data_IF_368217936510
#
_entry.id   IF_368217936510
#
_cell.length_a   1.000
_cell.length_b   1.000
_cell.length_c   1.000
_cell.angle_alpha   90.00
_cell.angle_beta   90.00
_cell.angle_gamma   90.00
#
_symmetry.space_group_name_H-M   'P 1'
#
loop_
_entity.id
_entity.type
_entity.pdbx_description
1 polymer ?
#
# COMPACT_ATOMS: atom_id res chain seq x y z
N UNK A 1 -77.64 -48.97 28.15
CA UNK A 1 -77.37 -48.80 27.23
C UNK A 1 -77.40 -47.38 26.30
N UNK A 2 -78.13 -46.81 26.93
CA UNK A 2 -78.34 -44.91 26.86
C UNK A 2 -77.28 -44.20 27.78
N UNK A 3 -77.06 -44.63 28.85
CA UNK A 3 -75.78 -43.51 29.36
C UNK A 3 -74.23 -43.81 28.91
N UNK A 4 -74.24 -45.07 28.05
CA UNK A 4 -73.18 -45.38 26.96
C UNK A 4 -73.16 -44.57 26.25
N UNK A 5 -74.24 -44.43 25.19
CA UNK A 5 -74.50 -43.81 24.15
C UNK A 5 -74.26 -42.27 24.38
N UNK A 6 -74.62 -41.58 25.09
CA UNK A 6 -74.54 -39.83 25.60
C UNK A 6 -73.00 -40.25 25.72
N UNK A 7 -72.50 -40.61 26.40
CA UNK A 7 -70.77 -40.48 26.66
C UNK A 7 -70.30 -40.37 25.16
N UNK A 8 -70.37 -41.46 24.10
CA UNK A 8 -69.97 -41.12 23.03
C UNK A 8 -69.98 -40.14 22.04
N UNK A 9 -71.42 -39.56 22.19
CA UNK A 9 -71.97 -38.36 21.32
C UNK A 9 -71.12 -37.35 22.19
N UNK A 10 -70.90 -37.25 23.24
CA UNK A 10 -70.05 -35.89 24.28
C UNK A 10 -68.17 -36.32 23.75
N UNK A 11 -68.02 -37.41 23.76
CA UNK A 11 -66.25 -37.55 23.19
C UNK A 11 -66.39 -37.22 21.74
N UNK A 12 -67.27 -37.52 20.99
CA UNK A 12 -67.16 -36.61 19.74
C UNK A 12 -67.25 -35.80 19.35
N UNK A 13 -68.05 -34.65 20.17
CA UNK A 13 -68.33 -33.50 19.97
C UNK A 13 -67.11 -32.31 20.52
N UNK A 14 -66.39 -33.08 21.36
CA UNK A 14 -65.06 -32.57 22.24
C UNK A 14 -64.25 -33.00 21.03
N UNK A 15 -63.89 -33.45 20.13
CA UNK A 15 -62.95 -33.92 19.56
C UNK A 15 -63.29 -33.31 18.46
N UNK A 16 -63.74 -32.96 17.61
CA UNK A 16 -64.36 -32.30 16.56
C UNK A 16 -64.31 -30.68 17.34
N UNK A 17 -64.64 -30.02 18.01
CA UNK A 17 -64.52 -28.93 18.75
C UNK A 17 -62.70 -28.34 18.54
N UNK A 18 -62.24 -29.14 19.15
CA UNK A 18 -60.88 -29.31 19.20
C UNK A 18 -59.61 -29.70 17.95
N UNK A 19 -60.24 -30.23 17.36
CA UNK A 19 -59.22 -31.12 16.04
C UNK A 19 -60.32 -31.05 15.14
N UNK A 20 -60.08 -29.75 13.94
CA UNK A 20 -60.94 -29.67 12.79
C UNK A 20 -60.32 -31.09 11.98
N UNK A 21 -61.45 -31.40 11.01
CA UNK A 21 -61.43 -32.82 10.24
C UNK A 21 -60.68 -33.03 9.52
N UNK A 22 -59.27 -31.71 8.66
CA UNK A 22 -58.47 -32.08 8.15
C UNK A 22 -57.13 -32.05 8.75
N UNK A 23 -56.97 -32.10 10.09
CA UNK A 23 -55.40 -32.57 10.84
C UNK A 23 -55.91 -33.93 11.32
N UNK A 24 -57.21 -35.04 11.11
CA UNK A 24 -57.36 -36.39 11.67
C UNK A 24 -56.99 -37.22 10.35
N UNK A 25 -55.51 -38.11 10.77
CA UNK A 25 -55.04 -39.11 10.11
C UNK A 25 -56.14 -39.68 9.22
N UNK A 26 -56.07 -40.17 8.13
CA UNK A 26 -56.84 -41.48 7.40
C UNK A 26 -56.97 -42.59 8.12
N UNK A 27 -58.42 -42.68 8.66
CA UNK A 27 -58.60 -43.45 9.87
C UNK A 27 -58.04 -45.18 9.83
N UNK A 28 -57.61 -45.82 8.06
CA UNK A 28 -56.76 -46.46 7.76
C UNK A 28 -55.50 -47.28 8.19
N UNK A 29 -54.89 -45.91 8.68
CA UNK A 29 -53.60 -45.71 9.45
C UNK A 29 -52.80 -45.70 11.02
N UNK A 30 -54.31 -46.37 11.50
CA UNK A 30 -53.85 -45.90 13.17
C UNK A 30 -53.69 -47.65 13.25
N UNK A 31 -52.63 -47.88 13.54
CA UNK A 31 -52.15 -48.96 13.95
C UNK A 31 -52.06 -49.72 15.73
N UNK A 32 -53.24 -50.29 15.69
CA UNK A 32 -53.65 -50.88 17.23
C UNK A 32 -52.33 -51.49 18.40
N UNK A 33 -51.52 -50.12 18.57
CA UNK A 33 -50.71 -50.26 19.50
C UNK A 33 -51.20 -50.59 20.93
N UNK A 34 -50.58 -51.23 22.10
CA UNK A 34 -51.02 -51.79 23.37
C UNK A 34 -50.69 -49.92 23.84
N UNK A 35 -51.41 -49.96 24.72
CA UNK A 35 -51.51 -48.49 25.29
C UNK A 35 -49.72 -48.21 26.69
N UNK A 36 -49.85 -49.43 26.48
CA UNK A 36 -48.15 -49.07 27.47
C UNK A 36 -47.41 -48.96 26.15
N UNK A 37 -47.03 -49.47 25.27
CA UNK A 37 -46.25 -48.35 23.74
C UNK A 37 -46.64 -46.80 23.59
N UNK A 38 -47.55 -46.50 23.70
CA UNK A 38 -48.00 -45.28 23.63
C UNK A 38 -47.69 -44.60 25.01
N UNK A 39 -47.19 -44.98 25.87
CA UNK A 39 -46.80 -44.75 27.46
C UNK A 39 -45.30 -44.54 26.87
N UNK A 40 -44.83 -45.45 26.75
CA UNK A 40 -43.55 -45.87 26.16
C UNK A 40 -42.55 -44.99 25.01
N UNK A 41 -43.43 -44.65 24.11
CA UNK A 41 -43.17 -43.68 23.30
C UNK A 41 -42.97 -42.13 23.55
N UNK A 42 -44.00 -42.08 24.31
CA UNK A 42 -44.61 -40.23 25.42
C UNK A 42 -43.38 -40.14 26.12
N UNK A 43 -43.10 -41.44 27.12
CA UNK A 43 -42.00 -41.15 27.79
C UNK A 43 -40.52 -40.98 26.82
N UNK A 44 -40.22 -41.31 25.86
CA UNK A 44 -39.32 -41.68 25.26
C UNK A 44 -39.10 -39.93 24.42
N UNK A 45 -40.49 -39.49 23.99
CA UNK A 45 -40.46 -38.36 22.85
C UNK A 45 -40.72 -37.43 24.22
N UNK A 46 -40.64 -37.32 25.22
CA UNK A 46 -40.91 -36.35 26.78
C UNK A 46 -39.49 -36.33 27.07
N UNK A 47 -38.79 -37.44 26.83
CA UNK A 47 -37.25 -37.27 27.30
C UNK A 47 -36.15 -36.48 25.87
N UNK A 48 -36.70 -37.01 24.67
CA UNK A 48 -36.13 -37.15 23.71
C UNK A 48 -36.87 -35.02 22.71
N UNK A 49 -37.24 -34.74 23.55
CA UNK A 49 -37.76 -33.08 23.02
C UNK A 49 -36.96 -32.42 22.93
N UNK A 50 -36.42 -32.16 23.97
CA UNK A 50 -35.07 -31.24 24.08
C UNK A 50 -34.36 -31.20 22.91
N UNK A 51 -33.62 -32.53 22.46
CA UNK A 51 -32.92 -33.00 21.03
C UNK A 51 -34.02 -32.73 19.82
N UNK A 52 -35.02 -32.79 19.63
CA UNK A 52 -36.03 -32.16 19.12
C UNK A 52 -36.11 -31.01 18.63
N UNK A 53 -35.93 -30.26 19.50
CA UNK A 53 -36.35 -29.25 19.36
C UNK A 53 -34.40 -28.26 19.14
N UNK A 54 -33.31 -29.10 19.76
CA UNK A 54 -31.97 -28.25 19.11
C UNK A 54 -31.85 -28.93 17.92
N UNK A 55 -32.17 -30.10 17.24
CA UNK A 55 -32.36 -30.66 15.79
C UNK A 55 -33.33 -29.68 14.85
N UNK A 56 -34.85 -29.18 15.29
CA UNK A 56 -34.85 -28.08 14.93
C UNK A 56 -34.57 -26.81 14.15
N UNK A 57 -33.42 -26.16 15.14
CA UNK A 57 -32.76 -24.96 15.40
C UNK A 57 -31.35 -25.13 14.63
N UNK A 58 -31.06 -26.65 14.73
CA UNK A 58 -30.08 -26.84 13.55
C UNK A 58 -30.43 -26.69 11.99
N UNK A 59 -31.81 -27.54 11.81
CA UNK A 59 -32.10 -27.56 10.36
C UNK A 59 -32.71 -26.24 10.09
N UNK A 60 -32.84 -25.22 10.79
CA UNK A 60 -32.92 -23.70 10.49
C UNK A 60 -31.61 -23.06 10.12
N UNK A 61 -30.97 -23.17 11.24
CA UNK A 61 -29.59 -22.70 10.51
C UNK A 61 -28.86 -23.09 9.61
N UNK A 62 -29.11 -24.76 9.22
CA UNK A 62 -28.84 -24.51 8.22
C UNK A 62 -29.52 -24.34 6.83
N UNK A 63 -30.05 -24.51 6.55
CA UNK A 63 -31.33 -23.56 5.36
C UNK A 63 -30.90 -22.18 5.51
N UNK A 64 -30.67 -21.61 6.38
CA UNK A 64 -30.55 -19.97 6.31
C UNK A 64 -28.84 -20.08 5.76
N UNK A 65 -27.50 -20.87 6.24
CA UNK A 65 -26.63 -21.09 5.52
C UNK A 65 -26.33 -21.56 3.94
N UNK A 66 -27.76 -22.38 3.75
CA UNK A 66 -27.29 -22.82 2.58
C UNK A 66 -28.43 -21.82 1.52
N UNK A 67 -29.03 -20.92 1.62
CA UNK A 67 -30.08 -19.63 1.17
C UNK A 67 -28.77 -18.59 0.86
N UNK A 68 -27.44 -18.55 1.44
CA UNK A 68 -26.29 -17.55 1.40
C UNK A 68 -25.27 -18.22 0.36
N UNK A 69 -25.89 -19.57 -0.56
CA UNK A 69 -24.95 -20.15 -1.14
C UNK A 69 -23.81 -21.19 -0.68
N UNK A 70 -23.90 -21.58 0.40
CA UNK A 70 -23.00 -22.64 1.18
C UNK A 70 -23.47 -24.00 0.98
N UNK A 71 -24.46 -24.32 0.44
CA UNK A 71 -25.04 -25.54 -0.05
C UNK A 71 -23.67 -26.43 -0.46
N UNK A 72 -22.94 -26.55 -0.95
CA UNK A 72 -21.89 -27.46 -1.41
C UNK A 72 -20.64 -27.50 -0.76
N UNK A 73 -20.39 -26.27 0.51
CA UNK A 73 -19.46 -26.84 1.64
C UNK A 73 -20.17 -27.61 2.57
N UNK A 74 -21.60 -27.26 2.70
CA UNK A 74 -22.20 -27.95 3.60
C UNK A 74 -22.26 -29.28 2.86
N UNK A 75 -22.52 -29.64 1.90
CA UNK A 75 -22.51 -30.89 1.83
C UNK A 75 -21.61 -31.51 1.97
N UNK A 76 -20.25 -31.13 1.28
CA UNK A 76 -18.81 -31.85 1.91
C UNK A 76 -18.72 -31.94 3.36
N UNK A 77 -19.01 -30.82 4.22
CA UNK A 77 -18.73 -30.95 5.14
C UNK A 77 -19.06 -31.97 6.02
N UNK A 78 -20.64 -32.25 5.70
CA UNK A 78 -21.44 -33.76 5.96
C UNK A 78 -20.62 -35.00 5.51
N UNK A 79 -20.06 -35.25 4.48
CA UNK A 79 -19.22 -36.29 3.86
C UNK A 79 -17.81 -36.52 4.56
N UNK A 80 -17.21 -35.63 5.25
CA UNK A 80 -16.20 -35.14 5.70
C UNK A 80 -16.18 -35.89 7.24
N UNK A 81 -14.67 -36.64 7.50
CA UNK A 81 -14.61 -37.09 8.83
C UNK A 81 -14.22 -36.04 9.89
N UNK A 82 -14.57 -34.25 9.55
CA UNK A 82 -14.07 -33.15 10.36
C UNK A 82 -14.29 -33.19 11.84
N UNK A 83 -13.52 -32.34 12.69
CA UNK A 83 -14.39 -32.17 14.15
C UNK A 83 -15.16 -31.45 14.30
N UNK A 84 -16.02 -31.55 15.26
CA UNK A 84 -16.91 -30.20 14.60
C UNK A 84 -16.07 -28.83 15.82
N UNK A 85 -15.39 -28.95 16.26
CA UNK A 85 -14.70 -27.74 16.37
C UNK A 85 -13.93 -27.32 15.11
N UNK A 86 -13.69 -27.60 14.30
CA UNK A 86 -12.70 -27.00 13.17
C UNK A 86 -13.51 -26.58 11.57
N UNK A 87 -14.85 -26.95 11.88
CA UNK A 87 -15.46 -26.44 10.41
C UNK A 87 -15.77 -25.64 10.23
N UNK A 88 -15.96 -24.13 11.27
CA UNK A 88 -15.66 -22.50 11.48
C UNK A 88 -14.29 -22.62 10.68
N UNK A 89 -12.94 -22.70 11.20
CA UNK A 89 -11.90 -22.16 10.32
C UNK A 89 -11.78 -22.85 8.73
N UNK A 90 -12.16 -24.00 8.17
CA UNK A 90 -12.26 -24.35 6.99
C UNK A 90 -13.66 -23.85 6.46
N UNK A 91 -14.40 -23.28 6.65
CA UNK A 91 -15.47 -22.53 6.33
C UNK A 91 -14.59 -20.81 5.91
N UNK A 92 -14.19 -20.68 6.80
CA UNK A 92 -12.79 -19.27 6.26
C UNK A 92 -12.00 -19.34 5.98
N UNK A 93 -11.09 -20.14 5.99
CA UNK A 93 -10.38 -20.95 4.95
C UNK A 93 -10.47 -20.94 3.37
N UNK A 94 -12.37 -21.72 3.42
CA UNK A 94 -12.50 -22.08 1.90
C UNK A 94 -12.96 -20.31 1.58
N UNK A 95 -13.88 -19.88 2.31
CA UNK A 95 -14.23 -18.10 1.74
C UNK A 95 -13.06 -17.39 1.48
N UNK A 96 -11.87 -17.22 2.27
CA UNK A 96 -11.16 -16.57 1.51
C UNK A 96 -9.83 -16.98 0.64
N UNK A 97 -9.73 -18.05 0.15
CA UNK A 97 -9.44 -19.05 -1.23
C UNK A 97 -10.24 -18.62 -2.23
N UNK A 98 -11.65 -18.74 -2.29
CA UNK A 98 -12.64 -18.62 -3.03
C UNK A 98 -12.80 -16.99 -3.68
N UNK A 99 -12.42 -16.31 -2.70
CA UNK A 99 -12.53 -14.72 -2.89
C UNK A 99 -11.60 -14.02 -3.75
N UNK A 100 -10.33 -14.61 -2.92
CA UNK A 100 -9.29 -14.44 -3.78
C UNK A 100 -9.28 -14.87 -4.86
N UNK A 101 -9.85 -16.26 -5.51
CA UNK A 101 -9.57 -16.62 -7.16
C UNK A 101 -10.93 -15.86 -7.63
N UNK A 102 -11.80 -15.39 -6.81
CA UNK A 102 -12.32 -14.36 -8.01
C UNK A 102 -12.16 -12.90 -8.03
N UNK A 103 -11.00 -12.28 -6.75
CA UNK A 103 -10.82 -11.22 -7.11
C UNK A 103 -9.85 -11.32 -8.44
N UNK A 104 -9.14 -12.37 -8.45
CA UNK A 104 -7.96 -12.86 -9.53
C UNK A 104 -8.71 -13.25 -10.81
N UNK A 105 -9.61 -13.66 -10.78
CA UNK A 105 -10.40 -14.13 -12.05
C UNK A 105 -11.24 -12.38 -12.59
N UNK A 106 -11.22 -11.43 -12.19
CA UNK A 106 -11.91 -10.16 -12.25
C UNK A 106 -10.98 -8.99 -12.87
N UNK A 107 -9.45 -9.35 -12.12
CA UNK A 107 -8.49 -8.37 -12.65
C UNK A 107 -7.59 -8.98 -13.37
N UNK A 108 -6.97 -9.11 -14.93
CA UNK A 108 -5.68 -9.19 -15.57
C UNK A 108 -4.56 -9.15 -14.65
N UNK A 109 -4.36 -8.15 -14.55
CA UNK A 109 -2.98 -7.39 -13.76
C UNK A 109 -2.61 -8.06 -12.42
N UNK A 110 -3.74 -8.23 -11.81
CA UNK A 110 -3.24 -8.82 -9.95
C UNK A 110 -2.83 -10.22 -11.05
N UNK A 111 -3.42 -10.94 -11.66
CA UNK A 111 -3.15 -12.49 -12.10
C UNK A 111 -1.24 -12.84 -12.57
N UNK A 112 -1.25 -11.20 -13.46
CA UNK A 112 0.26 -11.20 -13.65
C UNK A 112 1.56 -10.74 -12.83
N UNK A 113 0.84 -10.44 -11.72
CA UNK A 113 1.70 -9.83 -10.42
C UNK A 113 2.36 -10.43 -9.90
N UNK A 114 3.55 -11.11 -9.96
CA UNK A 114 4.84 -11.64 -9.16
C UNK A 114 5.38 -10.66 -8.74
N UNK A 115 5.27 -11.22 -7.38
CA UNK A 115 5.84 -10.46 -6.09
C UNK A 115 7.38 -10.71 -6.65
N UNK A 116 7.87 -11.79 -6.52
CA UNK A 116 8.98 -12.30 -6.42
C UNK A 116 9.89 -11.67 -7.78
N UNK A 117 9.11 -11.65 -8.99
CA UNK A 117 9.76 -10.99 -10.14
C UNK A 117 9.67 -9.20 -9.82
N UNK A 118 9.11 -8.90 -9.06
CA UNK A 118 8.86 -7.56 -8.72
C UNK A 118 10.03 -7.20 -7.88
N UNK A 119 10.06 -7.66 -7.12
CA UNK A 119 11.36 -7.56 -6.02
C UNK A 119 12.32 -7.91 -6.45
N UNK A 120 13.11 -8.72 -7.52
CA UNK A 120 13.97 -8.97 -7.97
C UNK A 120 14.45 -7.83 -9.05
N UNK A 121 13.59 -7.55 -9.74
CA UNK A 121 13.64 -6.11 -10.76
C UNK A 121 14.15 -5.13 -9.67
N UNK A 122 13.13 -4.61 -8.72
CA UNK A 122 13.31 -3.41 -7.74
C UNK A 122 15.26 -4.00 -7.41
N UNK A 123 15.81 -5.28 -6.83
CA UNK A 123 16.89 -5.82 -6.29
C UNK A 123 18.39 -5.50 -7.64
N UNK A 124 17.83 -5.53 -9.18
CA UNK A 124 18.02 -5.54 -9.92
C UNK A 124 18.91 -4.10 -10.05
N UNK A 125 17.74 -3.45 -10.24
CA UNK A 125 17.70 -1.49 -10.37
C UNK A 125 18.19 -1.01 -9.49
N UNK A 126 18.23 -1.31 -8.16
CA UNK A 126 19.09 -0.90 -7.19
C UNK A 126 20.68 -1.12 -7.52
N UNK A 127 20.71 -1.93 -7.82
CA UNK A 127 22.08 -2.67 -7.92
C UNK A 127 22.81 -2.07 -8.95
N UNK A 128 22.84 -2.21 -10.13
CA UNK A 128 22.80 -1.37 -11.18
C UNK A 128 22.79 0.28 -11.26
N UNK A 129 21.71 1.07 -10.57
CA UNK A 129 22.08 2.59 -10.24
C UNK A 129 23.38 2.57 -9.16
N UNK A 130 23.65 1.75 -8.15
CA UNK A 130 24.71 2.12 -7.46
C UNK A 130 26.04 1.92 -8.54
N UNK A 131 26.08 1.05 -9.51
CA UNK A 131 27.45 0.66 -10.07
C UNK A 131 27.23 1.95 -11.44
N UNK A 132 26.48 2.15 -11.76
CA UNK A 132 25.47 3.68 -12.41
C UNK A 132 26.74 4.57 -12.27
N UNK A 133 26.16 5.14 -10.77
CA UNK A 133 26.63 5.89 -10.06
C UNK A 133 28.13 6.06 -9.90
N UNK A 134 28.93 5.27 -9.63
CA UNK A 134 30.49 4.73 -9.68
C UNK A 134 31.02 5.11 -11.01
N UNK A 135 30.28 4.81 -11.56
CA UNK A 135 31.26 5.12 -13.50
C UNK A 135 30.99 6.47 -13.95
N UNK A 136 29.76 6.96 -13.16
CA UNK A 136 29.71 8.25 -13.77
C UNK A 136 30.37 9.37 -12.73
N UNK A 137 31.19 9.24 -11.53
CA UNK A 137 31.71 9.49 -11.12
C UNK A 137 33.24 10.00 -11.60
N UNK A 138 33.74 8.68 -11.93
CA UNK A 138 35.04 8.29 -12.49
C UNK A 138 34.99 9.01 -13.89
N UNK A 139 33.59 8.85 -14.63
CA UNK A 139 33.62 9.95 -15.79
C UNK A 139 33.44 10.93 -15.47
N UNK A 140 33.14 11.69 -14.72
CA UNK A 140 32.98 13.13 -14.55
C UNK A 140 34.56 13.59 -14.29
N UNK A 141 35.04 12.65 -13.52
CA UNK A 141 36.59 12.89 -13.28
C UNK A 141 37.25 13.16 -13.91
N UNK A 142 37.43 12.29 -14.82
CA UNK A 142 38.34 12.26 -16.34
C UNK A 142 37.82 13.51 -17.35
N UNK A 143 36.15 13.75 -17.30
CA UNK A 143 35.90 15.13 -18.06
C UNK A 143 36.18 16.20 -17.61
N UNK A 144 36.68 16.57 -16.16
CA UNK A 144 37.25 17.86 -15.70
C UNK A 144 38.49 17.84 -15.93
N UNK A 145 39.39 16.92 -15.51
CA UNK A 145 40.61 17.02 -15.41
C UNK A 145 41.24 16.90 -17.01
N UNK A 146 40.38 16.86 -17.78
CA UNK A 146 40.54 17.13 -19.35
C UNK A 146 40.14 18.54 -20.05
N UNK A 147 38.84 18.97 -19.45
CA UNK A 147 38.80 20.17 -19.27
C UNK A 147 39.94 21.47 -18.63
N UNK A 148 40.45 21.06 -17.93
CA UNK A 148 41.31 21.75 -16.69
C UNK A 148 42.55 21.85 -17.61
N UNK A 149 43.42 20.92 -18.48
CA UNK A 149 44.36 20.22 -19.03
C UNK A 149 43.99 21.36 -20.29
N UNK A 150 43.11 21.28 -20.84
CA UNK A 150 42.61 22.11 -22.32
C UNK A 150 42.80 23.48 -21.91
N UNK A 151 41.98 24.03 -20.80
CA UNK A 151 42.35 25.52 -20.06
C UNK A 151 43.47 25.55 -19.97
N UNK A 152 44.65 24.85 -19.21
CA UNK A 152 46.21 25.33 -19.06
C UNK A 152 46.89 25.44 -20.66
N UNK A 153 46.38 25.18 -21.52
CA UNK A 153 47.10 25.61 -22.79
C UNK A 153 46.88 27.01 -23.20
N UNK A 154 46.00 27.65 -22.54
CA UNK A 154 45.67 29.03 -22.87
C UNK A 154 47.00 30.41 -22.30
N UNK A 155 46.99 31.44 -23.20
CA UNK A 155 48.57 31.88 -22.28
C UNK A 155 48.17 32.51 -21.08
N UNK A 156 46.91 32.69 -20.76
CA UNK A 156 46.32 33.74 -19.34
C UNK A 156 46.50 32.39 -18.33
N UNK A 157 46.27 31.10 -18.60
CA UNK A 157 46.52 29.68 -17.47
C UNK A 157 47.71 30.24 -16.92
N UNK A 158 48.85 30.43 -17.16
CA UNK A 158 50.46 30.43 -16.84
C UNK A 158 49.95 31.06 -15.61
N UNK A 159 49.83 32.31 -15.75
CA UNK A 159 49.65 33.69 -14.86
C UNK A 159 49.31 33.21 -13.62
N UNK A 160 47.92 32.72 -13.69
CA UNK A 160 46.94 32.78 -13.08
C UNK A 160 47.16 32.10 -11.96
N UNK A 161 47.71 30.48 -12.59
CA UNK A 161 48.35 28.84 -11.93
C UNK A 161 49.02 29.72 -10.99
N UNK A 162 50.66 30.70 -11.32
CA UNK A 162 51.72 31.04 -10.67
C UNK A 162 50.59 32.00 -9.76
N UNK A 163 49.86 33.06 -9.72
CA UNK A 163 49.21 33.09 -8.51
C UNK A 163 48.69 32.92 -7.72
N UNK A 164 47.87 31.95 -7.94
CA UNK A 164 47.53 30.82 -6.95
C UNK A 164 48.23 30.42 -6.54
N UNK A 165 48.94 29.35 -6.73
CA UNK A 165 50.36 29.05 -6.19
C UNK A 165 50.93 29.51 -4.96
N UNK A 166 50.78 30.82 -5.61
CA UNK A 166 52.19 32.02 -4.42
C UNK A 166 50.70 32.30 -3.36
N UNK A 167 49.90 32.47 -3.87
CA UNK A 167 48.55 32.88 -2.63
C UNK A 167 48.32 31.61 -1.40
N UNK A 168 48.75 30.26 -2.00
CA UNK A 168 48.24 28.98 -1.30
C UNK A 168 49.42 29.31 -0.70
N UNK A 169 50.98 29.24 -1.02
CA UNK A 169 51.76 29.44 0.03
C UNK A 169 52.11 30.37 1.27
N UNK A 170 51.51 31.29 1.14
CA UNK A 170 51.29 32.47 2.16
C UNK A 170 51.05 31.94 3.37
N UNK A 171 51.38 32.67 4.22
CA UNK A 171 51.36 32.50 6.07
C UNK A 171 50.06 33.45 6.56
N UNK A 172 50.30 34.58 5.62
CA UNK A 172 49.51 35.19 6.42
C UNK A 172 49.31 36.15 4.78
N UNK A 173 48.36 37.12 5.04
CA UNK A 173 48.51 38.58 4.01
C UNK A 173 47.39 38.26 2.97
N UNK A 174 46.94 36.90 2.73
CA UNK A 174 45.81 36.38 1.92
C UNK A 174 45.21 36.93 1.39
N UNK A 175 44.75 37.53 -0.08
CA UNK A 175 43.89 38.49 -0.49
C UNK A 175 42.43 37.79 -0.11
N UNK A 176 41.23 38.97 0.03
CA UNK A 176 39.98 38.48 0.24
C UNK A 176 39.72 37.63 -0.41
N UNK A 177 38.59 36.74 -0.46
CA UNK A 177 38.10 35.75 -1.32
C UNK A 177 37.54 36.36 -2.44
N UNK A 178 36.57 37.45 -2.51
CA UNK A 178 35.97 38.64 -3.33
C UNK A 178 36.91 38.74 -4.15
N UNK A 179 37.84 39.61 -3.62
CA UNK A 179 39.28 40.34 -4.53
C UNK A 179 40.14 38.98 -5.24
N UNK A 180 40.04 38.37 -4.52
CA UNK A 180 40.65 36.69 -5.76
C UNK A 180 39.97 36.39 -6.39
N UNK A 181 38.68 36.11 -6.59
CA UNK A 181 37.36 35.52 -7.35
C UNK A 181 37.58 36.74 -8.79
N UNK A 182 37.11 37.78 -8.14
CA UNK A 182 37.66 39.33 -8.98
C UNK A 182 38.44 39.04 -10.21
N UNK A 183 39.88 39.05 -9.61
CA UNK A 183 40.65 39.51 -9.85
C UNK A 183 41.04 37.76 -11.09
N UNK A 184 40.89 36.84 -10.44
CA UNK A 184 41.14 35.34 -10.66
C UNK A 184 39.86 34.59 -11.47
N UNK A 185 39.03 35.27 -11.97
CA UNK A 185 37.55 33.83 -12.40
C UNK A 185 38.05 32.85 -12.65
N UNK A 186 38.48 33.01 -13.69
CA UNK A 186 38.58 31.70 -15.03
C UNK A 186 39.52 30.76 -14.18
N UNK A 187 40.58 30.63 -13.34
CA UNK A 187 41.29 29.51 -12.63
C UNK A 187 40.29 28.95 -11.73
N UNK A 188 39.28 29.76 -10.94
CA UNK A 188 38.46 29.65 -10.22
C UNK A 188 37.97 28.54 -10.43
N UNK A 189 36.47 29.29 -11.64
CA UNK A 189 35.78 28.60 -12.22
C UNK A 189 35.81 27.07 -12.96
N UNK A 190 37.84 27.29 -13.49
CA UNK A 190 37.84 25.75 -14.20
C UNK A 190 38.22 25.03 -13.10
N UNK A 191 38.90 25.55 -11.82
CA UNK A 191 38.93 24.23 -10.83
C UNK A 191 38.29 23.86 -10.39
N UNK A 192 37.07 24.73 -10.02
CA UNK A 192 35.61 24.32 -9.07
C UNK A 192 34.66 25.13 -9.86
N UNK A 193 33.95 24.44 -11.33
CA UNK A 193 33.27 24.38 -11.66
C UNK A 193 31.37 24.78 -11.25
N UNK A 194 31.13 24.00 -10.05
CA UNK A 194 30.10 23.92 -9.16
C UNK A 194 29.96 24.43 -7.53
N UNK A 195 29.41 25.57 -7.52
CA UNK A 195 29.19 25.97 -6.50
C UNK A 195 28.26 26.25 -5.65
N UNK A 196 28.76 25.50 -4.18
CA UNK A 196 27.73 25.64 -2.98
C UNK A 196 27.59 26.26 -2.34
N UNK A 197 26.62 27.60 -2.13
CA UNK A 197 26.47 28.47 -1.30
C UNK A 197 25.08 28.96 -1.38
N UNK A 198 24.94 29.69 0.27
CA UNK A 198 23.79 30.62 0.01
C UNK A 198 23.38 31.90 -0.64
N UNK A 199 22.52 31.89 -1.01
CA UNK A 199 22.20 33.29 -1.92
C UNK A 199 22.93 34.64 -1.37
N UNK A 200 22.81 34.76 -0.09
CA UNK A 200 23.41 36.25 0.51
C UNK A 200 25.06 35.60 0.52
N UNK A 201 26.05 34.69 0.28
CA UNK A 201 27.04 34.06 -0.10
C UNK A 201 27.58 34.42 -0.92
N UNK A 202 26.42 34.18 -2.10
CA UNK A 202 26.88 34.55 -3.92
C UNK A 202 27.16 36.44 -3.60
N UNK A 203 25.57 36.94 -3.50
CA UNK A 203 26.14 38.52 -2.71
C UNK A 203 27.64 39.52 -2.64
N UNK A 204 27.88 38.11 -1.11
CA UNK A 204 29.27 39.08 -0.54
C UNK A 204 30.76 38.35 -1.13
N UNK A 205 30.05 37.35 -1.61
CA UNK A 205 31.97 37.35 -2.33
C UNK A 205 32.24 36.84 -4.22
N UNK A 206 31.07 36.97 -4.45
CA UNK A 206 31.24 37.49 -6.12
C UNK A 206 30.60 38.53 -6.54
N UNK A 207 31.59 39.20 -7.23
CA UNK A 207 31.25 40.82 -7.83
C UNK A 207 30.14 40.19 -8.93
N UNK A 208 29.28 40.87 -9.76
CA UNK A 208 28.38 41.06 -10.79
C UNK A 208 29.27 40.63 -12.08
N UNK A 209 30.42 41.44 -12.06
CA UNK A 209 31.04 41.21 -13.96
C UNK A 209 32.12 39.92 -13.92
N UNK A 210 31.63 39.52 -11.89
CA UNK A 210 33.55 38.39 -12.25
C UNK A 210 32.93 37.30 -12.47
N UNK A 211 31.59 36.25 -12.47
CA UNK A 211 31.63 34.79 -12.77
C UNK A 211 29.87 35.36 -13.38
N UNK A 212 29.40 34.79 -14.20
CA UNK A 212 28.41 34.33 -14.48
C UNK A 212 27.93 32.50 -14.86
N UNK A 213 26.81 32.49 -14.37
CA UNK A 213 26.86 30.68 -13.97
C UNK A 213 25.49 30.48 -15.09
N UNK A 214 25.71 29.18 -16.04
CA UNK A 214 25.00 28.88 -16.66
C UNK A 214 23.42 28.34 -16.31
N UNK A 215 23.63 27.82 -14.75
CA UNK A 215 22.63 27.61 -14.13
C UNK A 215 22.92 27.93 -12.42
N UNK A 216 21.85 28.04 -12.12
CA UNK A 216 21.64 28.32 -10.44
C UNK A 216 19.99 27.04 -10.28
N UNK A 217 20.40 26.74 -9.11
CA UNK A 217 19.65 25.66 -8.69
C UNK A 217 19.04 25.55 -6.97
N UNK A 218 18.04 26.19 -6.72
CA UNK A 218 17.38 26.48 -4.74
C UNK A 218 16.90 24.62 -4.46
N UNK A 219 17.78 24.33 -4.07
CA UNK A 219 17.38 23.38 -2.98
C UNK A 219 15.97 23.76 -2.45
N UNK A 220 15.03 23.84 -1.76
CA UNK A 220 14.22 23.86 -0.69
C UNK A 220 13.71 25.23 -1.04
N UNK A 221 13.55 25.83 -1.93
CA UNK A 221 13.12 27.19 -2.89
C UNK A 221 12.32 27.65 -1.82
N UNK A 222 11.47 27.26 -1.10
CA UNK A 222 10.37 28.01 -0.43
C UNK A 222 10.90 28.50 0.99
N UNK A 223 12.36 28.22 1.74
CA UNK A 223 12.77 28.78 2.61
C UNK A 223 13.47 29.98 2.26
N UNK A 224 13.66 30.37 0.94
CA UNK A 224 14.61 31.48 0.68
C UNK A 224 13.49 32.24 -0.17
N UNK A 225 13.82 33.73 0.75
CA UNK A 225 13.11 34.90 0.62
C UNK A 225 13.77 35.43 -1.04
N UNK A 226 12.81 36.42 -1.21
CA UNK A 226 12.71 36.71 -2.92
C UNK A 226 14.11 37.69 -2.92
N UNK A 227 13.73 38.88 -1.83
CA UNK A 227 14.79 39.78 -1.80
C UNK A 227 16.50 39.29 -1.93
N UNK A 228 16.93 38.04 -1.17
CA UNK A 228 17.96 37.09 -1.20
C UNK A 228 18.45 36.37 -2.34
N UNK A 229 17.22 36.08 -3.19
CA UNK A 229 17.43 35.04 -4.28
C UNK A 229 17.99 35.83 -5.61
N UNK A 230 17.35 37.37 -5.65
CA UNK A 230 17.22 37.57 -6.87
C UNK A 230 19.08 38.02 -7.26
N UNK A 231 20.14 38.55 -6.69
CA UNK A 231 21.69 38.11 -6.61
C UNK A 231 21.75 36.90 -7.54
N UNK A 232 21.75 35.86 -6.99
CA UNK A 232 22.04 34.60 -7.75
C UNK A 232 21.38 34.47 -8.85
N UNK A 233 19.93 35.11 -8.91
CA UNK A 233 19.25 34.56 -10.51
C UNK A 233 19.83 35.63 -11.36
N UNK A 234 19.95 37.06 -10.87
CA UNK A 234 20.88 37.54 -12.18
C UNK A 234 22.06 37.42 -12.55
N UNK A 235 22.56 37.03 -11.76
CA UNK A 235 24.42 36.39 -12.08
C UNK A 235 24.22 35.04 -13.08
N UNK A 236 22.92 34.63 -13.56
CA UNK A 236 22.92 33.47 -14.51
C UNK A 236 21.94 33.14 -15.22
N UNK A 237 22.22 32.31 -16.50
CA UNK A 237 21.74 32.59 -17.54
C UNK A 237 20.09 31.41 -17.10
N UNK A 238 20.26 30.49 -16.54
CA UNK A 238 18.99 29.79 -16.34
C UNK A 238 18.61 29.24 -14.76
N UNK A 239 17.52 29.26 -14.38
CA UNK A 239 17.29 28.96 -12.90
C UNK A 239 16.07 28.01 -13.10
N UNK A 240 16.83 26.96 -11.82
CA UNK A 240 15.94 25.76 -11.36
C UNK A 240 15.60 25.69 -9.81
N UNK A 241 14.39 25.89 -9.51
CA UNK A 241 13.50 25.89 -8.47
C UNK A 241 13.02 24.22 -8.03
N UNK A 242 13.30 23.63 -6.92
CA UNK A 242 13.31 22.50 -6.60
C UNK A 242 12.31 22.82 -4.91
N UNK A 243 11.25 21.87 -4.56
CA UNK A 243 10.51 22.02 -3.26
C UNK A 243 9.55 23.11 -3.90
N UNK A 244 8.82 23.70 -3.27
CA UNK A 244 7.51 24.96 -3.09
C UNK A 244 8.16 25.66 -4.08
N UNK A 245 7.20 26.27 -4.84
CA UNK A 245 7.93 27.63 -5.49
C UNK A 245 8.48 28.85 -4.62
N UNK A 246 9.28 29.60 -5.29
CA UNK A 246 9.46 31.01 -4.76
C UNK A 246 8.31 32.18 -4.74
N UNK A 247 8.15 33.15 -3.82
CA UNK A 247 6.30 33.30 -4.23
C UNK A 247 7.18 34.74 -5.23
N UNK A 248 7.97 34.90 -5.65
CA UNK A 248 7.82 35.63 -6.68
C UNK A 248 7.71 34.89 -8.15
N UNK A 249 7.64 33.98 -8.72
CA UNK A 249 7.60 33.32 -9.61
C UNK A 249 5.95 32.56 -9.78
N UNK A 250 5.13 33.03 -9.35
CA UNK A 250 4.03 32.37 -9.49
C UNK A 250 2.73 33.62 -9.54
N UNK A 251 3.50 34.75 -9.86
CA UNK A 251 2.61 35.53 -10.73
C UNK A 251 3.78 36.10 -12.33
N UNK A 252 2.97 35.03 -13.30
CA UNK A 252 2.68 35.92 -14.83
C UNK A 252 2.12 34.24 -15.11
#
# INVERSE_FOLDING_TARGET
>A
MEISLNQIQEGFKFLNEHFPQERLTPLDLLKRTPLNEVEDFRKKAYDDLELFQQWLDCQQIVHKLEAIGTKEFLAKLRDSDILPNKWFLLLRKGFYVNWRRHIYSDNSELRKFNQSLHEQRINEFSKQDKQQYEVAIERLRQLHAKYFQDWLKQAEAAEQVKYLKREITKKKGHKKIRQFIKEYPQIITTLKPCWLMSPLGVCQYVDADAVEFDVVIFDEASQIRTENAVSSIMRAKQLIVVGGSIPFLQKH
#
